data_IF_863310034596
#
_entry.id   IF_863310034596
#
_cell.length_a   1.000
_cell.length_b   1.000
_cell.length_c   1.000
_cell.angle_alpha   90.00
_cell.angle_beta   90.00
_cell.angle_gamma   90.00
#
_symmetry.space_group_name_H-M   'P 1'
#
loop_
_entity.id
_entity.type
_entity.pdbx_description
1 polymer ?
#
# COMPACT_ATOMS: atom_id res chain seq x y z
N UNK A 1 -15.85 2.70 1.45
CA UNK A 1 -16.13 3.25 0.34
C UNK A 1 -15.03 2.64 -0.77
N UNK A 2 -15.46 1.66 -1.31
CA UNK A 2 -14.29 1.03 -2.39
C UNK A 2 -15.03 1.92 -3.74
N UNK A 3 -14.86 2.69 -3.74
CA UNK A 3 -15.25 3.88 -5.42
C UNK A 3 -14.24 3.66 -5.97
N UNK A 4 -13.24 3.53 -5.93
CA UNK A 4 -11.71 2.91 -6.89
C UNK A 4 -11.81 1.75 -7.42
N UNK A 5 -12.23 1.04 -6.70
CA UNK A 5 -12.95 -0.52 -7.34
C UNK A 5 -13.52 -0.49 -8.21
N UNK A 6 -15.08 0.24 -7.98
CA UNK A 6 -16.32 0.32 -8.65
C UNK A 6 -15.64 1.24 -10.09
N UNK A 7 -14.92 2.37 -9.82
CA UNK A 7 -14.35 2.55 -11.55
C UNK A 7 -13.67 2.09 -11.92
N UNK A 8 -12.95 1.30 -11.22
CA UNK A 8 -11.82 0.01 -12.02
C UNK A 8 -12.75 -0.95 -12.66
N UNK A 9 -13.75 -1.42 -12.40
CA UNK A 9 -14.59 -2.25 -12.65
C UNK A 9 -15.84 -1.49 -13.34
N UNK A 10 -16.26 -0.41 -13.69
CA UNK A 10 -16.54 0.09 -15.05
C UNK A 10 -15.87 0.41 -16.17
N UNK A 11 -14.47 0.68 -15.94
CA UNK A 11 -13.34 1.71 -16.82
C UNK A 11 -12.96 0.07 -17.50
N UNK A 12 -13.19 -1.37 -17.31
CA UNK A 12 -13.24 -2.51 -17.15
C UNK A 12 -14.07 -2.58 -17.86
N UNK A 13 -15.53 -2.82 -17.46
CA UNK A 13 -16.63 -2.82 -18.52
C UNK A 13 -16.66 -1.96 -19.70
N UNK A 14 -16.45 -0.64 -19.51
CA UNK A 14 -16.42 -0.16 -20.95
C UNK A 14 -15.31 -0.37 -22.03
N UNK A 15 -13.86 -1.05 -21.47
CA UNK A 15 -13.17 -1.52 -22.37
C UNK A 15 -13.35 -2.54 -23.09
N UNK A 16 -14.43 -3.51 -22.49
CA UNK A 16 -15.33 -4.56 -23.23
C UNK A 16 -16.30 -4.39 -23.70
N UNK A 17 -16.65 -3.17 -23.58
CA UNK A 17 -17.90 -2.40 -25.16
C UNK A 17 -18.91 -2.10 -24.43
N UNK A 18 -19.15 -2.05 -22.64
CA UNK A 18 -20.45 -1.79 -22.21
C UNK A 18 -20.28 -1.09 -21.58
N UNK A 19 -21.16 0.10 -21.78
CA UNK A 19 -21.62 1.68 -21.42
C UNK A 19 -22.18 1.72 -19.91
N UNK A 20 -21.72 2.13 -19.38
CA UNK A 20 -22.31 2.23 -17.62
C UNK A 20 -22.65 3.73 -17.50
N UNK A 21 -23.94 3.93 -16.71
CA UNK A 21 -24.27 5.66 -17.07
C UNK A 21 -23.54 5.69 -15.11
N UNK A 22 -23.44 5.95 -14.77
CA UNK A 22 -22.92 6.77 -13.15
C UNK A 22 -24.22 8.14 -12.90
N UNK A 23 -24.54 8.47 -12.03
CA UNK A 23 -25.10 9.82 -11.48
C UNK A 23 -25.64 9.02 -10.19
N UNK A 24 -25.58 10.45 -9.03
CA UNK A 24 -25.68 10.60 -7.67
C UNK A 24 -25.45 8.86 -7.34
N UNK A 25 -24.54 8.48 -7.02
CA UNK A 25 -23.83 6.83 -6.39
C UNK A 25 -25.02 5.51 -7.54
N UNK A 26 -25.75 6.17 -8.45
CA UNK A 26 -26.53 4.86 -8.91
C UNK A 26 -26.06 4.72 -10.19
N UNK A 27 -25.57 3.24 -10.25
CA UNK A 27 -25.11 2.51 -11.86
C UNK A 27 -26.13 2.09 -12.50
N UNK A 28 -26.35 2.69 -13.87
CA UNK A 28 -27.20 2.40 -14.48
C UNK A 28 -26.33 1.37 -16.49
N UNK A 29 -27.24 0.01 -15.81
CA UNK A 29 -26.42 -0.96 -17.29
C UNK A 29 -27.54 -1.05 -18.04
N UNK A 30 -27.79 -0.41 -18.90
CA UNK A 30 -28.77 -0.83 -20.15
C UNK A 30 -28.22 -2.19 -20.67
N UNK A 31 -29.71 -2.58 -21.17
CA UNK A 31 -28.90 -4.23 -22.12
C UNK A 31 -28.77 -3.67 -23.63
N UNK A 32 -27.91 -4.40 -23.37
CA UNK A 32 -26.67 -4.15 -24.52
C UNK A 32 -26.51 -5.05 -25.52
N UNK A 33 -25.92 -5.47 -26.56
CA UNK A 33 -25.18 -6.70 -27.24
C UNK A 33 -24.71 -7.37 -26.86
N UNK A 34 -23.79 -7.14 -25.43
CA UNK A 34 -22.66 -8.27 -24.34
C UNK A 34 -21.74 -7.55 -24.71
N UNK A 35 -20.71 -8.27 -24.13
CA UNK A 35 -19.30 -7.88 -23.87
C UNK A 35 -18.74 -8.31 -25.42
N UNK A 36 -17.77 -7.69 -25.93
CA UNK A 36 -16.68 -7.67 -27.10
C UNK A 36 -15.50 -8.19 -27.01
N UNK A 37 -15.35 -9.33 -27.57
CA UNK A 37 -14.22 -10.17 -27.37
C UNK A 37 -12.91 -9.25 -27.61
N UNK A 38 -12.03 -8.81 -27.02
CA UNK A 38 -10.41 -8.76 -27.24
C UNK A 38 -9.47 -9.38 -26.51
N UNK A 39 -8.18 -9.00 -27.11
CA UNK A 39 -7.13 -9.22 -26.69
C UNK A 39 -6.78 -8.80 -25.16
N UNK A 40 -6.71 -8.46 -24.03
CA UNK A 40 -6.51 -7.73 -22.49
C UNK A 40 -5.01 -8.26 -22.12
N UNK A 41 -4.45 -7.30 -21.70
CA UNK A 41 -3.21 -7.60 -20.84
C UNK A 41 -3.45 -7.15 -19.14
N UNK A 42 -3.50 -7.94 -18.63
CA UNK A 42 -4.02 -8.26 -16.99
C UNK A 42 -3.21 -7.23 -16.48
N UNK A 43 -3.19 -6.03 -15.76
CA UNK A 43 -1.75 -5.06 -15.38
C UNK A 43 -1.78 -5.83 -13.96
N UNK A 44 -0.45 -5.75 -13.68
CA UNK A 44 0.18 -6.22 -12.21
C UNK A 44 -0.43 -5.68 -10.90
N UNK A 45 -0.12 -6.59 -10.55
CA UNK A 45 -1.05 -6.46 -9.05
C UNK A 45 -0.39 -4.55 -8.05
N UNK A 46 -0.65 -3.75 -8.34
CA UNK A 46 -0.35 -2.41 -8.25
C UNK A 46 -0.33 -2.55 -6.06
N UNK A 47 -0.99 -3.19 -5.55
CA UNK A 47 -1.46 -3.67 -4.44
C UNK A 47 0.18 -4.12 -4.01
N UNK A 48 0.46 -4.89 -4.34
CA UNK A 48 1.72 -5.17 -3.90
C UNK A 48 2.95 -4.96 -4.15
N UNK A 49 2.82 -4.75 -5.80
CA UNK A 49 3.94 -3.26 -5.96
C UNK A 49 4.34 -2.63 -4.76
N UNK A 50 3.38 -1.81 -3.74
CA UNK A 50 3.11 -1.43 -3.36
C UNK A 50 4.58 -1.33 -2.06
N UNK A 51 4.31 -2.96 -1.43
CA UNK A 51 5.28 -2.95 -0.52
C UNK A 51 7.14 -2.69 -0.98
N UNK A 52 7.43 -2.83 -2.08
CA UNK A 52 8.34 -2.89 -2.56
C UNK A 52 8.76 -1.75 -2.93
N UNK A 53 7.52 -1.00 -3.17
CA UNK A 53 8.34 0.74 -3.18
C UNK A 53 8.50 1.33 -1.58
N UNK A 54 7.26 0.63 -0.86
CA UNK A 54 8.18 1.22 0.67
C UNK A 54 9.40 0.88 1.05
N UNK A 55 9.81 -0.82 0.56
CA UNK A 55 11.10 -0.83 0.74
C UNK A 55 12.05 -0.35 0.17
N UNK A 56 12.18 0.36 -0.91
CA UNK A 56 12.49 1.32 -1.56
C UNK A 56 12.82 2.27 -0.72
N UNK A 57 12.07 2.86 -0.52
CA UNK A 57 11.97 4.19 0.44
C UNK A 57 12.53 4.45 1.85
N UNK A 58 12.17 3.14 2.22
CA UNK A 58 13.16 2.36 3.67
C UNK A 58 15.03 1.65 3.97
N UNK A 59 15.23 1.20 2.67
CA UNK A 59 16.46 0.70 2.22
C UNK A 59 17.32 1.75 1.93
N UNK A 60 16.81 2.95 1.00
CA UNK A 60 17.79 3.89 0.45
C UNK A 60 18.46 3.02 -0.99
N UNK A 61 17.71 1.82 -1.65
CA UNK A 61 17.69 1.60 -2.62
C UNK A 61 16.76 1.99 -3.67
N UNK A 62 16.58 1.62 -5.06
CA UNK A 62 16.18 1.85 -5.85
C UNK A 62 14.98 0.84 -6.66
N UNK A 63 13.96 0.74 -6.89
CA UNK A 63 12.97 -0.72 -6.69
C UNK A 63 12.20 -0.31 -8.51
N UNK A 64 12.24 -0.84 -9.46
CA UNK A 64 11.22 -0.66 -10.18
C UNK A 64 10.62 -1.84 -10.30
N UNK A 65 8.97 -1.72 -10.28
CA UNK A 65 8.20 -2.78 -10.55
C UNK A 65 7.66 -3.13 -11.88
N UNK A 66 7.91 -3.89 -12.65
CA UNK A 66 7.69 -4.19 -14.25
C UNK A 66 6.28 -3.68 -14.45
N UNK A 67 5.85 -3.40 -15.65
CA UNK A 67 4.78 -3.37 -16.22
C UNK A 67 3.43 -2.58 -15.09
N UNK A 68 3.98 -1.72 -14.16
CA UNK A 68 3.32 -0.86 -13.38
C UNK A 68 3.61 0.50 -13.55
N UNK A 69 2.82 1.03 -14.27
CA UNK A 69 2.43 2.43 -14.88
C UNK A 69 1.77 3.62 -14.47
N UNK A 70 2.00 4.72 -14.33
CA UNK A 70 1.28 5.77 -13.68
C UNK A 70 -0.60 5.75 -14.60
N UNK A 71 -0.64 5.10 -15.57
CA UNK A 71 -2.49 5.14 -15.74
C UNK A 71 -2.88 4.10 -15.15
N UNK A 72 -2.02 3.33 -14.99
CA UNK A 72 -3.05 2.14 -14.11
C UNK A 72 -4.31 2.33 -13.87
N UNK A 73 -5.46 1.32 -13.92
CA UNK A 73 -6.48 1.76 -13.39
C UNK A 73 -6.52 1.30 -12.00
N UNK A 74 -5.66 0.81 -11.09
CA UNK A 74 -5.80 0.32 -10.14
C UNK A 74 -5.61 1.45 -8.82
N UNK A 75 -6.46 2.42 -7.66
CA UNK A 75 -6.51 3.61 -7.29
C UNK A 75 -4.99 3.46 -6.11
N UNK A 76 -4.22 2.09 -6.04
CA UNK A 76 -3.12 2.28 -4.73
C UNK A 76 -1.88 2.81 -5.84
N UNK A 77 -2.17 3.19 -7.07
CA UNK A 77 -1.01 3.82 -7.82
C UNK A 77 -0.74 5.45 -6.95
N UNK A 78 -1.92 5.88 -6.52
CA UNK A 78 -1.88 6.50 -6.15
C UNK A 78 -0.73 6.98 -4.95
N UNK A 79 -0.23 6.08 -4.07
CA UNK A 79 0.83 5.41 -3.02
C UNK A 79 1.98 6.07 -3.42
N UNK A 80 2.53 5.91 -4.77
CA UNK A 80 3.50 6.37 -5.35
C UNK A 80 3.89 7.91 -5.33
N UNK A 81 2.74 8.59 -5.72
CA UNK A 81 2.78 10.06 -5.22
C UNK A 81 2.98 10.32 -3.53
N UNK A 82 2.34 9.71 -3.24
CA UNK A 82 2.26 9.81 -1.27
C UNK A 82 3.54 9.61 -1.05
N UNK A 83 4.97 8.21 -1.03
CA UNK A 83 6.41 8.36 -1.70
C UNK A 83 6.74 9.42 -1.91
N UNK A 84 6.39 10.44 -3.48
CA UNK A 84 7.05 11.67 -3.58
C UNK A 84 7.17 12.76 -2.94
N UNK A 85 5.77 12.70 -2.38
CA UNK A 85 5.70 14.09 -1.00
C UNK A 85 6.05 13.63 0.37
N UNK A 86 6.81 11.91 0.41
CA UNK A 86 7.93 11.92 1.66
C UNK A 86 9.17 12.02 1.16
N UNK A 87 9.68 12.45 -0.22
CA UNK A 87 10.84 13.01 -0.48
C UNK A 87 11.54 11.87 -1.42
N UNK A 88 10.84 10.68 -1.58
CA UNK A 88 11.45 9.69 -2.58
C UNK A 88 11.12 10.10 -4.42
N UNK A 89 12.33 9.85 -4.68
CA UNK A 89 11.98 10.00 -6.50
C UNK A 89 11.62 8.92 -6.93
N UNK A 90 10.41 9.45 -7.33
CA UNK A 90 9.76 8.22 -8.85
C UNK A 90 9.80 8.76 -10.21
N UNK A 91 9.59 7.72 -10.66
CA UNK A 91 9.82 7.86 -12.12
C UNK A 91 9.03 7.19 -12.79
N UNK A 92 8.24 6.86 -14.24
CA UNK A 92 7.76 5.92 -14.71
C UNK A 92 8.25 5.61 -15.97
N UNK A 93 9.17 4.60 -16.32
CA UNK A 93 10.24 4.56 -16.81
C UNK A 93 9.22 3.33 -18.28
N UNK A 94 10.17 3.35 -19.13
CA UNK A 94 9.30 2.19 -20.16
C UNK A 94 8.77 0.85 -19.85
N UNK A 95 10.03 0.40 -18.48
CA UNK A 95 9.68 -0.78 -17.46
C UNK A 95 8.93 -1.00 -16.52
N UNK A 96 8.39 0.10 -16.20
CA UNK A 96 7.53 0.30 -15.16
C UNK A 96 8.09 1.50 -14.18
N UNK A 97 7.44 2.02 -13.27
CA UNK A 97 7.17 2.41 -12.18
C UNK A 97 8.54 2.26 -11.47
N UNK A 98 10.05 3.33 -11.32
CA UNK A 98 10.89 3.26 -10.46
C UNK A 98 11.08 4.15 -9.48
N UNK A 99 11.05 3.17 -7.95
CA UNK A 99 10.90 4.55 -7.11
C UNK A 99 12.19 4.22 -6.50
N UNK A 100 13.15 5.44 -5.97
CA UNK A 100 14.20 5.26 -5.45
C UNK A 100 13.95 6.34 -4.08
N UNK A 101 15.02 6.39 -3.03
CA UNK A 101 15.19 6.82 -1.53
C UNK A 101 15.69 8.28 -2.24
N UNK A 102 14.77 8.80 -0.45
CA UNK A 102 14.99 11.06 -0.82
C UNK A 102 16.48 11.00 -1.30
N UNK A 103 16.67 11.86 -2.09
CA UNK A 103 17.65 12.68 -2.25
C UNK A 103 19.36 12.74 -1.27
N UNK A 104 18.15 13.47 -0.23
CA UNK A 104 19.03 13.54 0.86
C UNK A 104 19.14 12.23 2.18
N UNK A 105 18.50 11.44 2.03
CA UNK A 105 18.44 10.29 2.68
C UNK A 105 17.07 10.37 4.01
N UNK A 106 16.36 11.31 3.65
CA UNK A 106 15.41 11.50 4.72
C UNK A 106 13.92 11.66 4.01
N UNK A 107 13.44 10.44 4.66
CA UNK A 107 12.04 10.61 4.30
C UNK A 107 11.00 11.56 5.45
N UNK A 108 10.15 12.39 4.91
CA UNK A 108 9.31 13.36 5.23
C UNK A 108 8.09 13.07 5.70
N UNK A 109 7.36 13.09 7.01
CA UNK A 109 6.16 12.51 7.52
C UNK A 109 5.33 13.55 6.12
N UNK A 110 4.18 13.25 6.21
CA UNK A 110 3.59 13.70 5.48
C UNK A 110 1.99 14.01 6.18
N UNK A 111 1.03 14.88 5.60
CA UNK A 111 -0.59 14.43 6.16
C UNK A 111 -1.15 14.36 4.93
N UNK A 112 -2.39 12.99 4.65
CA UNK A 112 -2.24 12.97 3.52
C UNK A 112 -4.08 12.22 3.58
N UNK A 113 -5.09 12.30 2.66
CA UNK A 113 -6.12 11.78 2.19
C UNK A 113 -5.75 10.62 1.45
N UNK A 114 -6.20 9.24 1.90
CA UNK A 114 -5.70 8.00 1.38
C UNK A 114 -6.99 7.12 1.24
N UNK A 115 -7.91 8.07 0.85
CA UNK A 115 -9.70 7.33 0.69
C UNK A 115 -9.44 6.58 -0.74
N UNK A 116 -8.49 6.87 -1.66
CA UNK A 116 -8.65 6.23 -3.16
C UNK A 116 -7.69 5.06 -3.11
N UNK A 117 -7.10 5.23 -1.84
CA UNK A 117 -5.78 3.93 -1.61
C UNK A 117 -5.53 3.37 -0.80
N UNK A 118 -6.55 3.48 0.40
CA UNK A 118 -6.24 3.13 1.35
C UNK A 118 -6.14 1.74 2.32
N UNK A 119 -5.81 0.96 0.97
CA UNK A 119 -5.69 -0.38 1.22
C UNK A 119 -3.68 -0.44 1.53
N UNK A 120 -3.27 1.04 1.09
CA UNK A 120 -1.67 1.21 1.48
C UNK A 120 -1.55 1.87 2.60
N UNK A 121 -2.84 2.12 3.74
CA UNK A 121 -2.88 2.90 4.86
C UNK A 121 -1.49 1.92 5.88
N UNK A 122 -1.58 0.88 5.68
CA UNK A 122 -1.01 -0.02 6.95
C UNK A 122 0.57 -0.06 6.17
N UNK A 123 0.84 0.24 5.29
CA UNK A 123 1.91 0.19 4.22
C UNK A 123 2.59 1.56 4.72
N UNK A 124 1.67 2.75 4.71
CA UNK A 124 2.39 3.86 4.73
C UNK A 124 2.51 3.69 6.51
N UNK A 125 1.70 3.51 7.18
CA UNK A 125 2.09 3.28 8.56
C UNK A 125 3.10 3.09 9.31
N UNK A 126 3.55 1.63 8.43
CA UNK A 126 4.60 1.24 8.97
C UNK A 126 6.12 1.64 8.14
N UNK A 127 5.91 2.40 7.80
CA UNK A 127 7.02 3.46 7.34
C UNK A 127 7.32 5.01 8.13
N UNK A 128 6.33 5.15 8.20
CA UNK A 128 6.13 6.51 9.14
C UNK A 128 6.71 6.70 10.06
N UNK A 129 7.49 5.63 11.35
CA UNK A 129 8.33 5.97 12.47
C UNK A 129 9.57 6.58 11.75
N UNK A 130 9.93 5.89 10.32
CA UNK A 130 11.54 6.18 9.86
C UNK A 130 11.10 7.63 9.49
N UNK A 131 10.24 8.24 9.13
CA UNK A 131 10.20 9.96 8.83
C UNK A 131 10.92 10.72 9.76
N UNK A 132 11.22 12.40 9.28
CA UNK A 132 12.03 13.12 10.41
C UNK A 132 10.45 14.16 11.02
N UNK A 133 9.51 13.84 10.34
CA UNK A 133 8.38 14.42 11.25
C UNK A 133 6.81 13.69 11.19
N UNK A 134 5.66 13.97 12.11
CA UNK A 134 4.50 12.73 11.65
C UNK A 134 3.87 12.75 10.51
N UNK A 135 3.35 11.97 10.64
CA UNK A 135 2.72 11.66 9.21
C UNK A 135 1.42 11.32 10.44
N UNK A 136 0.26 11.71 9.28
CA UNK A 136 -1.35 11.91 9.49
C UNK A 136 -1.93 11.29 8.59
N UNK A 137 -2.57 10.00 8.33
CA UNK A 137 -3.16 9.42 7.58
C UNK A 137 -4.59 9.39 7.35
N UNK A 138 -5.88 10.00 6.41
CA UNK A 138 -6.90 10.48 6.68
C UNK A 138 -7.46 9.96 5.84
N UNK A 139 -8.96 10.04 5.99
CA UNK A 139 -10.06 9.59 5.00
C UNK A 139 -10.39 7.91 4.60
N UNK A 140 -9.98 7.10 5.97
CA UNK A 140 -9.93 5.46 6.05
C UNK A 140 -10.95 5.16 7.13
N UNK A 141 -11.97 5.78 7.42
CA UNK A 141 -12.46 5.34 8.96
C UNK A 141 -13.22 3.90 8.50
N UNK A 142 -13.25 3.47 6.40
CA UNK A 142 -13.90 2.51 6.54
C UNK A 142 -12.73 1.30 6.21
N UNK A 143 -11.70 1.56 6.55
CA UNK A 143 -10.90 0.32 6.76
C UNK A 143 -11.21 -0.62 8.14
N UNK A 144 -11.49 0.07 9.17
CA UNK A 144 -12.32 -0.73 10.51
C UNK A 144 -13.59 -1.62 10.01
N UNK A 145 -13.55 -1.64 8.91
CA UNK A 145 -14.79 -3.04 8.76
C UNK A 145 -14.29 -4.09 7.40
N UNK A 146 -13.06 -3.90 7.35
CA UNK A 146 -12.30 -4.51 6.49
C UNK A 146 -12.17 -5.94 6.68
N UNK A 147 -11.08 -6.59 6.82
CA UNK A 147 -10.39 -7.95 7.11
C UNK A 147 -10.74 -7.62 8.74
N UNK A 148 -9.68 -6.53 9.17
CA UNK A 148 -9.26 -6.40 10.42
C UNK A 148 -9.96 -5.00 10.68
N UNK A 149 -10.05 -4.32 12.01
CA UNK A 149 -10.28 -3.17 12.79
C UNK A 149 -9.03 -2.55 12.47
N UNK A 150 -8.45 -2.61 11.01
CA UNK A 150 -7.12 -1.66 10.34
C UNK A 150 -6.30 -0.76 11.47
N UNK A 151 -7.35 0.01 11.11
CA UNK A 151 -6.92 1.78 12.28
C UNK A 151 -6.55 1.11 14.10
N UNK A 152 -7.56 0.39 14.24
CA UNK A 152 -7.23 -0.04 15.55
C UNK A 152 -5.73 -1.06 15.77
N UNK A 153 -5.84 -1.83 14.69
CA UNK A 153 -4.71 -2.53 14.92
C UNK A 153 -3.40 -2.05 14.69
N UNK A 154 -3.51 -1.25 13.60
CA UNK A 154 -1.91 -0.23 13.32
C UNK A 154 -1.86 0.53 14.57
N UNK A 155 -2.78 0.99 15.20
CA UNK A 155 -2.31 1.63 16.60
C UNK A 155 -1.52 0.78 17.45
N UNK A 156 -2.31 -0.45 17.40
CA UNK A 156 -1.85 -1.36 18.56
C UNK A 156 -0.35 -1.72 18.16
N UNK A 157 -0.61 -2.57 16.93
CA UNK A 157 0.90 -2.89 16.62
C UNK A 157 2.02 -1.99 16.60
N UNK A 158 2.17 -0.64 16.34
CA UNK A 158 2.79 0.85 16.58
C UNK A 158 3.54 1.06 18.10
N UNK A 159 2.38 0.98 18.53
CA UNK A 159 2.05 1.03 20.27
C UNK A 159 2.99 0.03 20.96
N UNK A 160 3.05 -1.08 20.69
CA UNK A 160 3.79 -2.46 21.15
C UNK A 160 4.93 -2.31 20.64
N UNK A 161 5.50 -1.61 19.70
CA UNK A 161 7.23 -1.53 19.11
C UNK A 161 7.55 -0.10 19.74
N UNK A 162 6.56 0.26 20.34
CA UNK A 162 7.13 1.80 21.37
C UNK A 162 7.02 3.23 20.47
N UNK A 163 5.97 3.36 19.37
CA UNK A 163 5.87 3.76 18.36
C UNK A 163 4.46 5.34 18.57
N UNK A 164 4.72 6.36 19.24
CA UNK A 164 3.44 7.21 19.79
C UNK A 164 2.70 6.74 18.39
N UNK A 165 1.29 6.70 18.27
CA UNK A 165 0.04 6.92 17.56
C UNK A 165 -1.02 7.55 18.06
N UNK A 166 -1.52 7.88 17.56
CA UNK A 166 -2.84 8.78 18.02
C UNK A 166 -3.97 7.94 16.69
N UNK A 167 -4.89 7.70 17.05
CA UNK A 167 -6.46 7.22 16.59
C UNK A 167 -6.98 8.50 16.46
N UNK A 168 -7.70 8.70 15.73
CA UNK A 168 -8.86 9.52 14.96
C UNK A 168 -10.14 8.34 14.62
N UNK A 169 -10.59 8.91 14.42
CA UNK A 169 -12.74 8.40 14.21
C UNK A 169 -12.32 8.56 12.44
N UNK A 170 -11.62 8.82 11.36
CA UNK A 170 -11.60 8.35 10.01
C UNK A 170 -9.94 8.57 10.37
N UNK A 171 -8.84 8.60 11.14
CA UNK A 171 -7.75 8.91 10.76
C UNK A 171 -6.50 8.59 11.81
N UNK A 172 -5.37 8.26 11.78
CA UNK A 172 -4.52 7.57 12.63
C UNK A 172 -2.94 9.17 12.20
N UNK A 173 -2.09 9.66 13.49
CA UNK A 173 -1.23 10.40 13.32
C UNK A 173 -0.43 9.29 13.91
N UNK A 174 0.64 9.18 13.61
CA UNK A 174 2.00 8.59 13.35
C UNK A 174 3.54 9.48 14.03
N UNK A 175 3.78 9.49 14.86
CA UNK A 175 4.96 9.88 15.27
C UNK A 175 6.47 9.31 15.01
N UNK A 176 7.27 9.94 14.51
CA UNK A 176 9.09 9.30 14.36
C UNK A 176 9.47 8.52 15.31
N UNK A 177 9.95 7.50 15.59
CA UNK A 177 10.54 6.80 16.68
C UNK A 177 11.57 5.64 15.85
N UNK A 178 11.90 5.05 17.22
CA UNK A 178 12.82 3.91 16.69
C UNK A 178 12.02 2.34 17.61
N UNK A 179 11.54 1.81 16.23
CA UNK A 179 10.72 0.86 16.65
C UNK A 179 11.43 -0.47 17.73
N UNK A 180 11.40 -0.78 18.50
CA UNK A 180 11.16 -1.56 19.27
C UNK A 180 11.34 -3.81 19.05
N UNK A 181 11.91 -4.58 19.55
CA UNK A 181 11.98 -5.40 19.16
C UNK A 181 10.48 -6.11 19.53
N UNK A 182 9.83 -6.47 18.99
CA UNK A 182 7.82 -6.93 18.54
C UNK A 182 7.62 -8.37 18.06
N UNK A 183 6.73 -9.00 18.61
CA UNK A 183 5.82 -10.38 18.24
C UNK A 183 4.50 -9.65 17.56
N UNK A 184 4.53 -9.17 16.35
CA UNK A 184 3.28 -8.47 15.55
C UNK A 184 2.35 -9.45 15.12
N UNK A 185 1.04 -8.52 15.86
CA UNK A 185 -0.18 -9.75 15.48
C UNK A 185 -0.95 -9.58 14.19
N UNK A 186 -1.20 -10.45 13.06
CA UNK A 186 -1.35 -9.85 11.74
C UNK A 186 -2.80 -9.83 12.06
N UNK A 187 -3.83 -10.53 12.85
CA UNK A 187 -5.87 -10.30 13.03
C UNK A 187 -5.79 -11.20 11.77
N UNK A 188 -4.97 -11.82 11.41
CA UNK A 188 -5.78 -12.45 9.53
C UNK A 188 -5.73 -12.02 8.88
N UNK A 189 -5.10 -10.65 8.95
CA UNK A 189 -5.31 -9.69 7.66
C UNK A 189 -3.45 -9.91 7.09
N UNK A 190 -4.12 -10.09 5.81
CA UNK A 190 -2.27 -10.08 4.82
C UNK A 190 -1.05 -9.05 4.60
N UNK A 191 -2.39 -7.99 4.64
CA UNK A 191 -1.74 -6.65 4.59
C UNK A 191 -0.91 -5.97 5.91
N UNK A 192 -1.97 -6.41 7.43
CA UNK A 192 -0.84 -6.69 8.49
C UNK A 192 0.31 -6.84 8.56
N UNK A 193 0.58 -8.30 8.10
CA UNK A 193 1.77 -9.01 7.77
C UNK A 193 2.60 -8.54 6.98
N UNK A 194 2.37 -8.35 5.77
CA UNK A 194 3.48 -7.71 4.62
C UNK A 194 3.55 -6.67 5.13
N UNK A 195 2.68 -5.25 5.19
CA UNK A 195 2.90 -4.30 5.59
C UNK A 195 3.99 -4.11 6.99
N UNK A 196 3.47 -4.74 8.07
CA UNK A 196 4.45 -4.75 9.18
C UNK A 196 5.68 -5.27 9.36
N UNK A 197 5.99 -6.49 8.31
CA UNK A 197 7.33 -7.06 7.78
C UNK A 197 7.89 -6.02 7.23
N UNK A 198 7.84 -4.47 6.66
CA UNK A 198 9.08 -3.28 6.04
C UNK A 198 9.73 -3.06 7.39
N UNK A 199 8.86 -3.10 8.52
CA UNK A 199 9.52 -2.23 9.86
C UNK A 199 11.07 -3.66 10.02
N UNK A 200 10.99 -4.45 9.84
CA UNK A 200 12.13 -5.46 10.48
C UNK A 200 13.39 -4.73 9.04
N UNK A 201 13.02 -4.53 7.88
CA UNK A 201 14.29 -4.06 7.07
C UNK A 201 15.00 -3.22 7.87
N UNK A 202 14.47 -2.19 8.61
CA UNK A 202 15.04 -1.38 9.20
C UNK A 202 15.06 -1.41 11.08
N UNK A 203 14.77 -2.66 11.68
CA UNK A 203 14.67 -2.58 13.10
C UNK A 203 14.51 -3.87 13.35
N UNK A 204 15.56 -3.80 14.41
CA UNK A 204 16.07 -5.71 14.25
C UNK A 204 14.67 -6.40 15.73
N UNK A 205 14.79 -7.24 15.83
CA UNK A 205 13.78 -8.01 16.54
C UNK A 205 12.37 -8.44 16.15
N UNK A 206 11.81 -7.83 15.05
CA UNK A 206 10.56 -7.80 14.79
C UNK A 206 10.58 -8.84 13.82
N UNK A 207 9.33 -9.72 14.73
CA UNK A 207 8.79 -10.90 14.21
C UNK A 207 7.05 -10.90 13.76
N UNK A 208 6.98 -11.35 12.90
CA UNK A 208 5.46 -11.62 12.24
C UNK A 208 5.06 -13.06 13.07
N UNK A 209 3.45 -13.00 13.37
CA UNK A 209 2.95 -13.51 14.12
C UNK A 209 2.17 -14.50 12.97
N UNK A 210 1.76 -15.37 12.64
CA UNK A 210 1.05 -15.98 11.49
C UNK A 210 1.53 -15.13 9.92
N UNK A 211 2.52 -15.91 9.70
CA UNK A 211 3.10 -15.04 8.07
C UNK A 211 2.13 -15.43 6.73
N UNK A 212 1.70 -16.78 7.22
CA UNK A 212 1.08 -17.17 6.12
C UNK A 212 -0.43 -16.47 5.78
N UNK A 213 -1.08 -15.84 6.62
CA UNK A 213 -2.10 -15.04 6.35
C UNK A 213 -1.99 -14.54 4.84
N UNK A 214 -0.80 -14.16 4.31
CA UNK A 214 -0.86 -13.54 3.04
C UNK A 214 -0.73 -14.56 2.09
N UNK A 215 -1.22 -15.55 2.20
CA UNK A 215 -1.45 -16.56 1.37
C UNK A 215 -3.18 -16.15 0.57
N UNK A 216 -3.78 -15.76 1.03
CA UNK A 216 -4.53 -15.28 0.34
C UNK A 216 -4.49 -14.44 -1.08
N UNK A 217 -3.55 -13.51 -1.09
CA UNK A 217 -3.22 -12.49 -2.07
C UNK A 217 -1.65 -12.59 -2.99
N UNK A 218 -0.87 -12.90 -1.72
CA UNK A 218 0.21 -13.16 -2.19
C UNK A 218 1.57 -14.12 -1.44
N UNK A 219 1.22 -15.58 -2.13
CA UNK A 219 1.40 -16.63 -1.25
C UNK A 219 2.83 -16.90 -1.23
N UNK A 220 3.66 -16.22 -2.20
CA UNK A 220 5.23 -16.39 -1.62
C UNK A 220 5.58 -15.01 -1.16
N UNK A 221 5.21 -14.45 -0.50
CA UNK A 221 5.86 -12.71 -0.06
C UNK A 221 6.95 -12.83 0.18
N UNK A 222 6.88 -13.80 1.44
CA UNK A 222 8.14 -13.90 2.28
C UNK A 222 9.27 -14.38 1.99
N UNK A 223 8.69 -15.89 0.70
CA UNK A 223 9.96 -16.28 -0.14
C UNK A 223 11.01 -14.77 -0.76
N UNK A 224 9.73 -13.75 -1.35
CA UNK A 224 10.25 -13.28 -2.42
C UNK A 224 11.14 -11.61 -1.75
N UNK A 225 10.62 -11.62 -0.27
CA UNK A 225 11.23 -10.67 0.71
C UNK A 225 12.26 -11.07 0.67
N UNK A 226 12.31 -12.40 1.33
CA UNK A 226 14.23 -12.78 1.89
C UNK A 226 15.11 -13.36 0.44
N UNK A 227 14.58 -13.26 -0.69
CA UNK A 227 15.64 -13.33 -2.00
C UNK A 227 15.92 -12.24 -2.28
N UNK A 228 15.07 -10.76 -1.69
CA UNK A 228 15.54 -9.61 -1.81
C UNK A 228 16.59 -9.04 -1.11
N UNK A 229 16.29 -9.10 0.17
CA UNK A 229 16.94 -8.65 0.94
C UNK A 229 18.35 -9.47 1.08
N UNK A 230 18.82 -10.81 1.08
CA UNK A 230 19.81 -11.60 0.58
C UNK A 230 20.48 -10.98 -0.77
N UNK A 231 20.00 -9.96 -1.77
CA UNK A 231 20.83 -9.51 -2.61
C UNK A 231 21.32 -8.47 -2.33
N UNK A 232 20.42 -7.65 -1.38
CA UNK A 232 21.27 -6.28 -1.28
C UNK A 232 22.19 -6.33 -0.20
N UNK A 233 22.47 -7.22 0.76
CA UNK A 233 23.21 -7.76 1.51
C UNK A 233 25.23 -8.06 1.25
N UNK A 234 24.78 -8.60 -0.53
CA UNK A 234 26.00 -9.31 -1.24
C UNK A 234 26.31 -8.28 -1.76
#
# INVERSE_FOLDING_TARGET
>A
NGMAYIDMTVRMMEQFGIKVQSENGVYKIAKQGGYQAKKYDIEPDVSAACYFYAMAALLGISVTVSGVHEESLQGDVEFVHILEKMGCICEDTPEGICVSKPANGILKGVDVNMHSCSDQAITLAAIAPFADTPTTIRGIAHIRLQESNRIAAICTELTRMGIRCEEGEDSITIWPGTPKPALIQTYDDHRMAMGFSLVGLRAEGIVINDPMCCKKTFEHYFDVLDEIVEKIQM
#
